data_IF_652621890211
#
_entry.id   IF_652621890211
#
_cell.length_a   1.000
_cell.length_b   1.000
_cell.length_c   1.000
_cell.angle_alpha   90.00
_cell.angle_beta   90.00
_cell.angle_gamma   90.00
#
_symmetry.space_group_name_H-M   'P 1'
#
loop_
_entity.id
_entity.type
_entity.pdbx_description
1 polymer ?
#
# COMPACT_ATOMS: atom_id res chain seq x y z
N UNK A 1 -57.51 -97.43 41.23
CA UNK A 1 -57.33 -96.79 41.03
C UNK A 1 -56.52 -95.75 41.94
N UNK A 2 -55.79 -95.92 42.85
CA UNK A 2 -55.35 -95.49 44.28
C UNK A 2 -53.99 -95.85 44.42
N UNK A 3 -52.80 -94.77 44.48
CA UNK A 3 -51.38 -94.89 45.06
C UNK A 3 -51.24 -93.79 45.94
N UNK A 4 -50.76 -94.17 47.10
CA UNK A 4 -50.94 -93.48 48.23
C UNK A 4 -49.14 -93.24 48.22
N UNK A 5 -48.09 -92.44 48.01
CA UNK A 5 -46.76 -93.12 48.34
C UNK A 5 -46.18 -91.80 48.73
N UNK A 6 -45.43 -92.24 49.53
CA UNK A 6 -45.53 -90.99 50.83
C UNK A 6 -44.38 -89.74 51.13
N UNK A 7 -44.64 -88.77 51.47
CA UNK A 7 -44.05 -87.35 51.85
C UNK A 7 -42.50 -87.31 52.97
N UNK A 8 -41.69 -87.54 52.58
CA UNK A 8 -40.49 -86.74 53.60
C UNK A 8 -39.39 -87.18 53.27
N UNK A 9 -38.28 -86.00 52.34
CA UNK A 9 -37.15 -86.37 52.74
C UNK A 9 -36.16 -84.46 52.51
N UNK A 10 -36.25 -83.94 53.49
CA UNK A 10 -35.59 -82.95 53.61
C UNK A 10 -33.93 -82.66 53.19
N UNK A 11 -33.73 -82.10 52.58
CA UNK A 11 -32.01 -82.63 52.25
C UNK A 11 -31.64 -80.79 52.30
N UNK A 12 -30.98 -80.57 53.43
CA UNK A 12 -29.93 -79.98 54.14
C UNK A 12 -29.69 -79.35 52.45
N UNK A 13 -29.51 -77.67 52.81
CA UNK A 13 -29.13 -76.68 51.95
C UNK A 13 -27.67 -76.83 52.56
N UNK A 14 -26.76 -77.77 51.69
CA UNK A 14 -25.41 -77.50 51.54
C UNK A 14 -24.93 -76.29 50.59
N UNK A 15 -24.28 -75.29 51.67
CA UNK A 15 -23.58 -74.39 51.19
C UNK A 15 -22.57 -74.43 49.99
N UNK A 16 -22.94 -74.81 48.65
CA UNK A 16 -21.70 -74.90 47.84
C UNK A 16 -21.70 -73.62 47.12
N UNK A 17 -20.33 -73.34 47.52
CA UNK A 17 -19.03 -72.54 47.30
C UNK A 17 -18.62 -73.01 46.02
N UNK A 18 -19.59 -73.73 45.39
CA UNK A 18 -18.79 -73.89 44.17
C UNK A 18 -19.92 -73.41 42.81
N UNK A 19 -20.69 -72.80 43.40
CA UNK A 19 -21.39 -72.19 42.25
C UNK A 19 -21.07 -71.07 41.51
N UNK A 20 -20.48 -71.65 40.04
CA UNK A 20 -19.72 -71.11 38.90
C UNK A 20 -20.57 -70.08 38.46
N UNK A 21 -21.68 -70.33 38.73
CA UNK A 21 -23.05 -69.11 38.28
C UNK A 21 -22.46 -67.47 38.96
N UNK A 22 -21.88 -67.54 40.03
CA UNK A 22 -21.56 -66.56 41.00
C UNK A 22 -20.35 -65.73 40.03
N UNK A 23 -19.87 -66.08 39.40
CA UNK A 23 -18.27 -66.06 38.80
C UNK A 23 -18.95 -63.87 37.96
N UNK A 24 -17.57 -63.57 37.95
CA UNK A 24 -18.41 -62.13 37.57
C UNK A 24 -18.19 -62.25 35.55
N UNK A 25 -18.69 -62.02 34.81
CA UNK A 25 -18.83 -62.25 33.99
C UNK A 25 -17.18 -61.11 33.67
N UNK A 26 -16.89 -61.75 32.02
CA UNK A 26 -15.56 -60.83 31.71
C UNK A 26 -16.12 -59.58 30.70
N UNK A 27 -16.02 -58.56 31.23
CA UNK A 27 -16.21 -57.05 30.68
C UNK A 27 -15.82 -56.98 29.45
N UNK A 28 -16.24 -56.49 28.44
CA UNK A 28 -16.10 -56.23 27.12
C UNK A 28 -14.56 -55.37 26.88
N UNK A 29 -13.57 -55.57 26.13
CA UNK A 29 -12.35 -54.70 25.68
C UNK A 29 -12.95 -53.56 25.47
N UNK A 30 -12.07 -52.14 26.34
CA UNK A 30 -13.09 -50.64 26.08
C UNK A 30 -12.00 -50.17 24.92
N UNK A 31 -12.20 -49.42 23.83
CA UNK A 31 -11.83 -48.39 22.82
C UNK A 31 -10.52 -47.83 23.66
N UNK A 32 -10.86 -47.37 24.77
CA UNK A 32 -9.97 -46.49 25.61
C UNK A 32 -8.27 -46.85 25.95
N UNK A 33 -8.76 -47.83 26.04
CA UNK A 33 -7.02 -49.02 26.44
C UNK A 33 -6.14 -48.74 25.33
N UNK A 34 -6.79 -48.76 23.98
CA UNK A 34 -6.36 -48.85 22.67
C UNK A 34 -5.48 -47.36 22.27
N UNK A 35 -5.99 -46.46 22.58
CA UNK A 35 -5.58 -44.93 22.19
C UNK A 35 -4.88 -44.91 23.27
N UNK A 36 -3.55 -45.26 24.02
CA UNK A 36 -2.54 -45.19 24.81
C UNK A 36 -1.28 -44.62 24.04
N UNK A 37 -0.89 -43.14 23.95
CA UNK A 37 0.18 -43.20 22.92
C UNK A 37 1.45 -44.11 22.79
N UNK A 38 1.93 -44.98 24.03
CA UNK A 38 2.76 -46.05 24.22
C UNK A 38 1.90 -47.08 24.38
N UNK A 39 1.17 -47.34 23.28
CA UNK A 39 0.54 -48.82 23.58
C UNK A 39 1.20 -49.84 23.66
N UNK A 40 1.59 -50.51 24.99
CA UNK A 40 2.21 -52.17 24.73
C UNK A 40 1.46 -53.40 25.24
N UNK A 41 1.74 -54.00 23.82
CA UNK A 41 0.52 -55.52 23.98
C UNK A 41 0.89 -56.38 25.18
N UNK A 42 2.38 -56.26 26.15
CA UNK A 42 2.51 -57.39 27.02
C UNK A 42 1.99 -56.91 27.93
N UNK A 43 2.27 -55.73 28.51
CA UNK A 43 1.59 -54.84 29.90
C UNK A 43 0.33 -55.13 29.86
N UNK A 44 -0.49 -54.53 28.46
CA UNK A 44 -1.92 -54.22 28.13
C UNK A 44 -2.17 -56.11 28.92
N UNK A 45 -1.95 -57.13 28.20
CA UNK A 45 -2.11 -57.96 27.92
C UNK A 45 -2.02 -58.71 29.78
N UNK A 46 -1.28 -58.54 30.35
CA UNK A 46 -0.66 -58.75 31.95
C UNK A 46 -1.64 -58.22 32.77
N UNK A 47 -2.37 -57.17 32.62
CA UNK A 47 -3.54 -56.86 32.95
C UNK A 47 -5.06 -57.13 33.11
N UNK A 48 -4.96 -58.08 31.81
CA UNK A 48 -6.25 -58.90 31.73
C UNK A 48 -6.32 -60.14 32.36
N UNK A 49 -5.04 -60.51 32.78
CA UNK A 49 -4.75 -61.74 33.83
C UNK A 49 -6.12 -62.08 34.97
N UNK A 50 -6.29 -61.27 35.22
CA UNK A 50 -7.24 -60.96 36.63
C UNK A 50 -9.02 -61.66 35.63
N UNK A 51 -9.02 -61.73 34.87
CA UNK A 51 -10.27 -62.07 33.47
C UNK A 51 -10.43 -63.47 33.72
N UNK A 52 -11.18 -64.15 34.39
CA UNK A 52 -11.31 -65.72 34.41
C UNK A 52 -12.42 -65.95 32.92
N UNK A 53 -11.74 -65.82 31.71
CA UNK A 53 -11.62 -65.61 30.33
C UNK A 53 -10.84 -66.67 29.84
N UNK A 54 -11.87 -67.91 28.66
CA UNK A 54 -10.75 -68.85 27.96
C UNK A 54 -9.62 -67.69 26.86
N UNK A 55 -8.50 -67.93 26.93
CA UNK A 55 -7.65 -67.70 25.93
C UNK A 55 -8.52 -67.52 24.01
N UNK A 56 -9.13 -68.54 23.96
CA UNK A 56 -9.97 -68.70 23.03
C UNK A 56 -10.71 -67.48 22.46
N UNK A 57 -11.48 -67.30 23.72
CA UNK A 57 -12.76 -66.04 23.46
C UNK A 57 -12.01 -64.54 23.55
N UNK A 58 -10.56 -64.40 24.37
CA UNK A 58 -9.71 -63.35 24.86
C UNK A 58 -9.22 -63.10 22.69
N UNK A 59 -8.85 -64.07 22.11
CA UNK A 59 -8.37 -64.05 21.15
C UNK A 59 -9.56 -63.78 20.01
N UNK A 60 -10.51 -64.32 19.84
CA UNK A 60 -11.68 -63.70 19.14
C UNK A 60 -12.27 -62.27 19.46
N UNK A 61 -12.45 -61.91 20.30
CA UNK A 61 -13.08 -60.59 21.46
C UNK A 61 -11.82 -59.95 20.28
N UNK A 62 -10.60 -59.79 20.76
CA UNK A 62 -9.60 -58.91 20.14
C UNK A 62 -9.28 -58.87 18.84
N UNK A 63 -9.61 -59.93 18.13
CA UNK A 63 -9.75 -60.05 16.32
C UNK A 63 -10.98 -59.43 16.25
N UNK A 64 -12.24 -59.26 16.61
CA UNK A 64 -13.45 -58.86 16.42
C UNK A 64 -13.04 -57.07 16.45
N UNK A 65 -12.53 -57.03 17.75
CA UNK A 65 -12.05 -55.54 17.63
C UNK A 65 -11.16 -54.79 16.71
N UNK A 66 -10.50 -55.26 16.55
CA UNK A 66 -9.03 -55.00 15.17
C UNK A 66 -10.46 -54.55 13.83
N UNK A 67 -10.61 -55.85 13.64
CA UNK A 67 -11.94 -55.59 12.61
C UNK A 67 -12.26 -54.39 12.61
N UNK A 68 -13.03 -54.23 13.52
CA UNK A 68 -14.19 -52.81 14.23
C UNK A 68 -13.11 -51.75 14.09
N UNK A 69 -12.25 -51.77 14.64
CA UNK A 69 -11.03 -50.16 14.54
C UNK A 69 -10.67 -50.06 12.84
N UNK A 70 -10.21 -51.36 12.27
CA UNK A 70 -10.03 -50.94 11.26
C UNK A 70 -10.80 -50.63 10.22
N UNK A 71 -12.22 -50.65 10.40
CA UNK A 71 -13.29 -50.33 9.93
C UNK A 71 -13.81 -48.85 10.11
N UNK A 72 -13.67 -48.46 11.15
CA UNK A 72 -13.32 -47.29 12.05
C UNK A 72 -12.78 -46.03 11.22
N UNK A 73 -11.42 -46.83 11.49
CA UNK A 73 -10.27 -45.91 10.88
C UNK A 73 -10.87 -45.65 9.37
N UNK A 74 -11.16 -46.37 8.94
CA UNK A 74 -11.36 -46.50 7.31
C UNK A 74 -12.66 -45.40 7.31
N UNK A 75 -13.73 -45.57 7.77
CA UNK A 75 -15.12 -44.86 7.74
C UNK A 75 -14.30 -43.49 8.16
N UNK A 76 -13.37 -43.23 8.97
CA UNK A 76 -13.07 -41.71 9.52
C UNK A 76 -12.11 -41.13 8.48
N UNK A 77 -11.41 -42.16 8.18
CA UNK A 77 -10.35 -41.44 6.82
C UNK A 77 -11.30 -41.01 5.83
N UNK A 78 -12.16 -41.94 4.98
CA UNK A 78 -13.29 -41.55 4.23
C UNK A 78 -14.40 -40.34 4.14
N UNK A 79 -14.76 -40.53 5.72
CA UNK A 79 -15.21 -39.00 6.16
C UNK A 79 -14.30 -37.74 6.19
N UNK A 80 -13.18 -37.38 6.11
CA UNK A 80 -12.56 -36.52 6.25
C UNK A 80 -11.30 -36.71 4.94
N UNK A 81 -12.08 -37.53 3.67
CA UNK A 81 -11.08 -37.54 2.87
C UNK A 81 -11.31 -36.05 1.79
N UNK A 82 -13.03 -35.88 2.11
CA UNK A 82 -13.49 -34.48 1.25
C UNK A 82 -12.72 -33.50 1.99
N UNK A 83 -12.72 -33.12 3.15
CA UNK A 83 -12.11 -31.97 3.94
C UNK A 83 -10.73 -31.95 3.31
N UNK A 84 -9.49 -32.91 3.52
CA UNK A 84 -8.30 -33.14 3.00
C UNK A 84 -8.25 -33.03 1.65
N UNK A 85 -8.96 -33.19 0.64
CA UNK A 85 -9.13 -32.88 -0.73
C UNK A 85 -9.36 -31.02 -1.14
N UNK A 86 -10.58 -30.78 -0.09
CA UNK A 86 -10.72 -28.98 0.16
C UNK A 86 -9.67 -28.29 0.31
N UNK A 87 -8.67 -28.68 1.55
CA UNK A 87 -7.78 -28.02 2.01
C UNK A 87 -6.89 -27.92 1.04
N UNK A 88 -6.36 -29.03 0.35
CA UNK A 88 -5.11 -29.23 -0.52
C UNK A 88 -5.63 -28.39 -1.78
N UNK A 89 -6.54 -28.39 -2.13
CA UNK A 89 -6.90 -27.62 -3.29
C UNK A 89 -7.42 -25.97 -2.88
N UNK A 90 -6.95 -25.98 -1.83
CA UNK A 90 -7.61 -24.43 -1.18
C UNK A 90 -5.92 -23.96 -1.08
N UNK A 91 -4.68 -24.63 -1.04
CA UNK A 91 -3.58 -24.65 -0.68
C UNK A 91 -2.90 -24.33 -1.76
N UNK A 92 -3.01 -25.27 -2.29
CA UNK A 92 -2.68 -24.95 -4.42
C UNK A 92 -2.85 -24.05 -5.13
N UNK A 93 -4.17 -23.43 -4.83
CA UNK A 93 -4.63 -22.93 -5.64
C UNK A 93 -4.43 -21.32 -4.68
N UNK A 94 -4.06 -21.04 -3.26
CA UNK A 94 -3.56 -19.94 -2.79
C UNK A 94 -2.62 -19.58 -2.71
N UNK A 95 -1.75 -20.26 -3.33
CA UNK A 95 -0.18 -19.76 -3.68
C UNK A 95 -0.36 -18.83 -4.86
N UNK A 96 -0.82 -19.17 -6.15
CA UNK A 96 -1.39 -18.45 -7.52
C UNK A 96 -1.54 -16.91 -6.95
N UNK A 97 -2.78 -17.04 -5.98
CA UNK A 97 -3.81 -15.94 -5.68
C UNK A 97 -2.39 -14.73 -4.75
N UNK A 98 -1.73 -15.19 -4.26
CA UNK A 98 -0.44 -14.50 -3.82
C UNK A 98 0.36 -13.84 -4.30
N UNK A 99 0.81 -14.80 -5.63
CA UNK A 99 1.38 -14.28 -6.30
C UNK A 99 1.05 -13.75 -7.05
N UNK A 100 -0.21 -13.85 -8.18
CA UNK A 100 -1.18 -12.71 -8.38
C UNK A 100 -0.81 -11.56 -7.83
N UNK A 101 -1.51 -11.17 -7.16
CA UNK A 101 -1.14 -10.13 -5.79
C UNK A 101 0.03 -9.84 -6.05
N UNK A 102 1.08 -10.26 -5.47
CA UNK A 102 2.52 -10.01 -5.33
C UNK A 102 2.97 -8.93 -7.04
N UNK A 103 2.63 -9.67 -8.20
CA UNK A 103 2.72 -9.38 -9.61
C UNK A 103 1.87 -7.64 -9.21
N UNK A 104 0.81 -7.69 -9.09
CA UNK A 104 -0.24 -6.54 -8.97
C UNK A 104 0.38 -5.67 -8.57
N UNK A 105 0.71 -5.53 -7.22
CA UNK A 105 1.69 -4.50 -5.93
C UNK A 105 2.77 -4.40 -6.45
N UNK A 106 3.68 -5.28 -7.31
CA UNK A 106 4.86 -4.84 -8.32
C UNK A 106 4.61 -4.30 -9.23
N UNK A 107 3.69 -3.97 -10.12
CA UNK A 107 2.72 -3.29 -10.91
C UNK A 107 2.77 -1.75 -10.64
N UNK A 108 1.81 -2.03 -9.23
CA UNK A 108 1.41 -0.38 -8.99
C UNK A 108 2.82 0.21 -8.12
N UNK A 109 3.58 -0.56 -7.52
CA UNK A 109 5.30 0.27 -7.37
C UNK A 109 5.97 1.02 -8.74
N UNK A 110 5.86 -0.01 -9.23
CA UNK A 110 6.54 0.59 -10.51
C UNK A 110 5.65 1.80 -11.28
N UNK A 111 4.26 1.99 -11.30
CA UNK A 111 3.63 2.71 -11.89
C UNK A 111 3.53 4.14 -10.77
N UNK A 112 3.54 4.11 -9.34
CA UNK A 112 3.86 5.06 -8.78
C UNK A 112 5.40 6.18 -8.51
N UNK A 113 6.15 4.89 -8.80
CA UNK A 113 8.31 5.24 -8.86
C UNK A 113 7.31 6.37 -10.20
N UNK A 114 6.98 5.91 -10.95
CA UNK A 114 7.02 6.62 -12.89
C UNK A 114 6.15 7.89 -12.64
N UNK A 115 4.92 7.48 -11.72
CA UNK A 115 4.06 8.71 -11.31
C UNK A 115 5.31 10.08 -10.55
N UNK A 116 6.02 9.78 -9.75
CA UNK A 116 6.87 10.42 -9.07
C UNK A 116 7.94 11.00 -9.54
N UNK A 117 8.60 10.30 -10.88
CA UNK A 117 9.78 11.09 -11.79
C UNK A 117 8.73 12.26 -12.52
N UNK A 118 7.26 11.46 -12.80
CA UNK A 118 6.73 12.84 -14.00
C UNK A 118 6.47 13.80 -12.76
N UNK A 119 5.92 13.92 -12.05
CA UNK A 119 5.81 15.26 -10.68
C UNK A 119 6.90 15.72 -10.52
N UNK A 120 8.16 15.05 -10.05
CA UNK A 120 9.72 15.90 -9.93
C UNK A 120 10.17 16.43 -11.38
N UNK A 121 9.97 16.08 -12.53
CA UNK A 121 9.65 16.32 -13.42
C UNK A 121 9.37 18.13 -13.93
N UNK A 122 7.80 17.95 -13.62
CA UNK A 122 6.82 19.27 -13.62
C UNK A 122 7.23 20.16 -12.40
N UNK A 123 7.42 20.00 -11.37
CA UNK A 123 8.26 20.96 -10.37
C UNK A 123 9.30 21.46 -10.78
N UNK A 124 10.70 20.97 -11.61
CA UNK A 124 11.44 21.91 -11.75
C UNK A 124 10.92 22.63 -13.01
N UNK A 125 10.54 21.92 -14.18
CA UNK A 125 9.66 23.00 -15.11
C UNK A 125 8.75 24.06 -14.36
N UNK A 126 7.69 24.03 -13.59
CA UNK A 126 7.64 25.38 -12.37
C UNK A 126 8.46 25.84 -12.32
N UNK A 127 9.43 25.51 -11.77
CA UNK A 127 10.53 26.20 -10.62
C UNK A 127 11.64 27.29 -11.81
N UNK A 128 11.51 26.35 -12.28
CA UNK A 128 12.45 27.69 -13.43
C UNK A 128 11.22 28.49 -14.23
N UNK A 129 10.07 28.46 -14.48
CA UNK A 129 9.63 29.19 -15.06
C UNK A 129 8.80 30.69 -14.20
N UNK A 130 8.75 29.74 -12.90
CA UNK A 130 8.88 30.74 -12.05
C UNK A 130 9.64 32.14 -11.61
N UNK A 131 11.18 31.32 -11.61
CA UNK A 131 12.22 32.02 -11.90
C UNK A 131 12.20 32.98 -12.65
N UNK A 132 11.80 32.75 -14.25
CA UNK A 132 12.12 33.57 -15.51
C UNK A 132 10.49 34.67 -14.78
N UNK A 133 9.66 34.51 -14.62
CA UNK A 133 8.47 35.60 -14.01
C UNK A 133 8.86 36.54 -12.96
N UNK A 134 10.01 36.04 -11.93
CA UNK A 134 10.04 36.97 -10.81
C UNK A 134 11.27 37.53 -11.71
N UNK A 135 12.09 37.47 -12.57
CA UNK A 135 13.01 38.10 -13.33
C UNK A 135 12.49 39.06 -14.22
N UNK A 136 11.30 38.27 -15.00
CA UNK A 136 11.01 39.76 -15.94
C UNK A 136 9.80 40.90 -14.93
N UNK A 137 9.24 40.19 -14.07
CA UNK A 137 8.64 41.07 -13.11
C UNK A 137 9.60 42.26 -12.69
N UNK A 138 10.91 41.85 -12.34
CA UNK A 138 11.97 42.73 -11.60
C UNK A 138 12.40 43.93 -12.62
N UNK A 139 12.64 42.93 -13.93
CA UNK A 139 12.88 44.02 -15.02
C UNK A 139 11.54 45.66 -15.72
N UNK A 140 10.34 44.60 -15.44
CA UNK A 140 9.25 45.99 -15.32
C UNK A 140 9.19 46.46 -14.09
N UNK A 141 9.68 46.59 -13.10
CA UNK A 141 9.54 47.39 -12.14
C UNK A 141 10.74 48.23 -11.86
N UNK A 142 11.88 48.39 -12.58
CA UNK A 142 12.86 48.88 -12.60
C UNK A 142 12.56 49.81 -14.04
N UNK A 143 12.11 49.59 -15.01
CA UNK A 143 11.49 50.23 -16.48
C UNK A 143 10.69 51.45 -16.27
N UNK A 144 9.65 51.03 -14.90
CA UNK A 144 8.84 51.42 -14.40
C UNK A 144 9.09 52.53 -13.52
N UNK A 145 10.23 52.51 -12.64
CA UNK A 145 10.87 52.95 -12.34
C UNK A 145 11.67 54.24 -12.72
N UNK A 146 11.92 54.24 -13.82
CA UNK A 146 13.18 54.67 -14.68
C UNK A 146 12.53 55.68 -16.02
N UNK A 147 11.02 55.07 -16.04
CA UNK A 147 10.62 55.71 -17.15
C UNK A 147 10.44 57.55 -16.90
N UNK A 148 9.61 57.58 -16.05
CA UNK A 148 9.56 58.80 -15.53
C UNK A 148 10.82 60.24 -15.43
N UNK A 149 11.26 59.17 -14.65
CA UNK A 149 13.05 60.02 -14.75
C UNK A 149 13.39 60.48 -16.15
N UNK A 150 13.32 59.43 -16.75
CA UNK A 150 13.86 59.54 -18.35
C UNK A 150 13.12 60.99 -19.23
N UNK A 151 11.42 60.90 -18.73
CA UNK A 151 10.96 61.54 -19.81
C UNK A 151 11.24 63.11 -18.90
N UNK A 152 11.25 62.98 -17.44
CA UNK A 152 11.77 64.21 -16.95
C UNK A 152 13.44 65.03 -17.42
N UNK A 153 14.15 64.03 -17.49
CA UNK A 153 15.45 64.17 -18.15
C UNK A 153 15.31 64.82 -19.41
N UNK A 154 14.46 64.51 -20.09
CA UNK A 154 14.22 64.81 -21.99
C UNK A 154 13.89 65.88 -22.14
N UNK A 155 12.81 66.35 -20.69
CA UNK A 155 11.96 67.58 -21.25
C UNK A 155 12.79 68.85 -20.41
N UNK A 156 13.83 68.58 -19.27
CA UNK A 156 14.59 70.02 -18.76
C UNK A 156 15.59 70.09 -20.36
N UNK A 157 16.24 68.90 -20.74
CA UNK A 157 17.33 69.25 -21.54
C UNK A 157 16.68 69.82 -22.61
N UNK A 158 15.77 69.72 -23.21
CA UNK A 158 14.68 70.42 -24.46
C UNK A 158 14.89 71.90 -23.65
N UNK A 159 14.20 71.87 -22.42
CA UNK A 159 14.23 73.50 -22.17
C UNK A 159 15.73 74.17 -22.12
N UNK A 160 16.41 73.46 -21.87
CA UNK A 160 17.47 74.25 -22.00
C UNK A 160 18.45 74.32 -23.14
N UNK A 161 17.99 73.42 -23.70
CA UNK A 161 18.38 73.82 -25.26
C UNK A 161 17.73 74.35 -25.99
N UNK A 162 16.52 74.95 -26.05
CA UNK A 162 15.70 75.88 -26.35
C UNK A 162 16.49 77.43 -25.93
N UNK A 163 16.58 77.39 -24.59
CA UNK A 163 17.36 78.39 -24.09
C UNK A 163 18.81 78.74 -24.38
N UNK A 164 19.38 77.82 -24.99
CA UNK A 164 20.91 77.89 -25.51
C UNK A 164 20.94 78.33 -26.97
N UNK A 165 19.77 77.90 -27.73
CA UNK A 165 19.40 77.92 -28.79
C UNK A 165 18.97 79.28 -29.34
N UNK A 166 18.27 79.86 -28.09
CA UNK A 166 18.05 81.59 -28.17
C UNK A 166 18.67 82.59 -28.10
N UNK A 167 19.69 82.07 -27.22
CA UNK A 167 20.85 82.69 -27.03
C UNK A 167 21.96 82.65 -27.72
N UNK A 168 22.17 81.55 -28.89
CA UNK A 168 23.45 81.56 -29.19
C UNK A 168 22.85 82.87 -30.56
N UNK A 169 21.40 82.39 -31.00
CA UNK A 169 20.81 83.14 -32.23
C UNK A 169 20.49 85.02 -31.98
N UNK A 170 20.37 85.11 -30.58
CA UNK A 170 20.72 86.64 -30.05
C UNK A 170 21.90 87.60 -30.14
N UNK A 171 22.98 86.55 -30.13
CA UNK A 171 24.43 86.83 -30.51
C UNK A 171 24.82 86.91 -32.14
N UNK A 172 23.78 87.04 -32.80
CA UNK A 172 23.59 87.70 -34.00
C UNK A 172 25.04 86.31 -34.79
N UNK A 173 25.72 87.45 -35.61
CA UNK A 173 26.21 86.75 -36.88
C UNK A 173 28.01 85.92 -35.65
N UNK A 174 28.22 86.43 -34.61
CA UNK A 174 29.12 85.80 -33.89
C UNK A 174 28.49 84.31 -32.79
N UNK A 175 27.13 84.10 -33.46
CA UNK A 175 26.57 82.54 -32.47
C UNK A 175 26.25 82.02 -33.48
N UNK A 176 26.55 82.41 -34.90
CA UNK A 176 25.98 81.31 -36.09
C UNK A 176 26.62 79.53 -35.60
N UNK A 177 27.49 79.68 -35.73
CA UNK A 177 28.55 78.52 -35.08
C UNK A 177 27.94 77.25 -33.61
N UNK A 178 27.39 78.29 -32.86
CA UNK A 178 26.95 77.75 -32.29
C UNK A 178 24.98 77.30 -32.71
N UNK A 179 24.18 78.08 -32.95
CA UNK A 179 23.28 77.58 -33.64
C UNK A 179 23.10 76.28 -34.32
N UNK A 180 24.69 75.96 -35.05
CA UNK A 180 24.42 74.99 -35.86
C UNK A 180 24.75 73.48 -34.91
N UNK A 181 25.59 73.55 -33.98
CA UNK A 181 25.82 72.68 -32.83
C UNK A 181 24.77 72.34 -32.27
N UNK A 182 23.84 73.48 -31.48
CA UNK A 182 22.46 73.14 -30.77
C UNK A 182 21.51 72.58 -31.62
N UNK A 183 21.44 72.81 -33.03
CA UNK A 183 20.00 72.30 -33.59
C UNK A 183 20.59 70.68 -34.16
N UNK A 184 22.46 70.47 -34.13
CA UNK A 184 22.42 68.92 -34.26
C UNK A 184 22.15 68.54 -33.11
N UNK A 185 22.12 68.58 -32.14
CA UNK A 185 21.74 68.10 -30.73
C UNK A 185 20.06 68.37 -30.65
N UNK A 186 19.54 68.83 -31.06
CA UNK A 186 17.55 68.80 -31.28
C UNK A 186 17.54 67.61 -32.55
N UNK A 187 18.24 67.27 -33.50
CA UNK A 187 17.97 66.38 -34.39
C UNK A 187 18.96 64.92 -33.81
N UNK A 188 19.59 64.73 -33.34
CA UNK A 188 20.11 63.45 -32.40
C UNK A 188 18.81 63.17 -31.53
N UNK A 189 18.16 63.67 -30.81
CA UNK A 189 17.04 64.05 -30.06
C UNK A 189 15.51 63.30 -30.50
N UNK A 190 15.67 63.86 -32.33
CA UNK A 190 14.27 63.44 -33.02
C UNK A 190 13.36 64.77 -33.09
N UNK A 191 14.32 65.66 -32.60
CA UNK A 191 13.26 66.57 -32.10
C UNK A 191 13.40 67.67 -32.76
N UNK A 192 14.17 68.05 -34.13
CA UNK A 192 14.45 68.97 -35.18
C UNK A 192 13.59 69.86 -35.62
N UNK A 193 11.87 69.55 -35.84
CA UNK A 193 10.95 70.45 -35.90
C UNK A 193 10.51 71.34 -34.81
N UNK A 194 11.14 70.77 -33.66
CA UNK A 194 10.59 72.14 -32.21
C UNK A 194 11.73 73.26 -32.61
N UNK A 195 12.96 72.77 -32.53
CA UNK A 195 13.92 74.01 -33.19
C UNK A 195 13.85 75.01 -34.28
N UNK A 196 13.40 74.27 -34.95
CA UNK A 196 12.98 74.88 -36.54
C UNK A 196 11.77 75.58 -36.28
N UNK A 197 10.86 75.05 -35.11
CA UNK A 197 9.74 76.64 -34.76
C UNK A 197 10.35 77.39 -34.34
N UNK A 198 10.95 77.42 -33.14
CA UNK A 198 12.17 78.00 -32.06
C UNK A 198 12.59 79.09 -33.37
N UNK A 199 13.41 79.20 -34.09
CA UNK A 199 14.50 79.23 -34.86
C UNK A 199 13.19 80.67 -35.76
N UNK A 200 12.13 79.66 -36.25
CA UNK A 200 11.39 80.94 -36.86
C UNK A 200 10.42 82.42 -36.11
N UNK A 201 10.07 81.63 -34.91
CA UNK A 201 8.96 82.35 -34.23
C UNK A 201 9.63 83.80 -33.69
N UNK A 202 11.09 83.75 -33.24
CA UNK A 202 12.44 84.58 -33.36
C UNK A 202 12.40 85.53 -34.42
N UNK A 203 12.47 84.88 -35.85
CA UNK A 203 12.53 85.68 -37.01
C UNK A 203 11.66 86.64 -37.45
N UNK A 204 10.35 86.42 -37.07
CA UNK A 204 8.94 87.34 -37.12
C UNK A 204 9.00 88.46 -36.46
N UNK A 205 10.16 88.42 -35.40
CA UNK A 205 10.03 89.86 -33.85
C UNK A 205 11.13 90.31 -34.22
N UNK A 206 11.86 90.44 -35.82
CA UNK A 206 13.11 91.73 -35.87
C UNK A 206 12.34 92.36 -37.41
#
# INVERSE_FOLDING_TARGET
MTLSDDSRSASSAEDDEDNLSTLPFATPLRRSDFLVPDFSPSEYLSTLRNRHQTLEDLRAELRSRSQLLSKELLDLVNSNYQDFLNLGNSLNGGEEKVEEVRVGLLGFRKEVDGLVDVVGSREEEVKKLLGERRDVRRKIETGRRLAPRLVKVRSTLLMDLSTALQQAKGAGTSGSGRVIKVMNIYADMEESAEAVKLLKTTKSSS
#
